data_IF_302916608591
#
_entry.id   IF_302916608591
#
_cell.length_a   1.000
_cell.length_b   1.000
_cell.length_c   1.000
_cell.angle_alpha   90.00
_cell.angle_beta   90.00
_cell.angle_gamma   90.00
#
_symmetry.space_group_name_H-M   'P 1'
#
loop_
_entity.id
_entity.type
_entity.pdbx_description
1 polymer ?
#
# COMPACT_ATOMS: atom_id res chain seq x y z
N UNK A 1 -22.62 -6.08 -20.42
CA UNK A 1 -22.45 -5.11 -21.03
C UNK A 1 -21.36 -5.29 -22.48
N UNK A 2 -21.22 -6.58 -22.94
CA UNK A 2 -20.47 -7.26 -23.90
C UNK A 2 -19.14 -6.64 -24.10
N UNK A 3 -18.19 -5.75 -22.99
CA UNK A 3 -17.09 -5.22 -23.64
C UNK A 3 -15.92 -6.54 -23.98
N UNK A 4 -15.50 -5.81 -24.79
CA UNK A 4 -14.02 -7.26 -25.37
C UNK A 4 -12.94 -7.42 -23.95
N UNK A 5 -13.09 -8.45 -23.57
CA UNK A 5 -11.71 -8.60 -22.38
C UNK A 5 -10.77 -9.98 -23.25
N UNK A 6 -9.24 -9.44 -22.51
CA UNK A 6 -8.14 -10.06 -22.79
C UNK A 6 -7.83 -11.19 -21.06
N UNK A 7 -7.51 -12.06 -20.84
CA UNK A 7 -6.93 -12.88 -20.28
C UNK A 7 -5.66 -12.94 -20.82
N UNK A 8 -4.40 -11.97 -19.81
CA UNK A 8 -2.86 -12.29 -20.64
C UNK A 8 -2.43 -13.22 -19.29
N UNK A 9 -1.66 -14.00 -20.00
CA UNK A 9 -1.36 -15.03 -19.50
C UNK A 9 0.41 -15.10 -19.01
N UNK A 10 0.31 -15.22 -17.87
CA UNK A 10 1.68 -15.02 -17.52
C UNK A 10 1.89 -17.09 -17.10
N UNK A 11 3.07 -17.43 -17.30
CA UNK A 11 3.51 -18.24 -17.23
C UNK A 11 4.19 -18.60 -15.79
N UNK A 12 3.09 -19.99 -14.75
CA UNK A 12 3.16 -20.24 -13.58
C UNK A 12 2.94 -19.20 -12.58
N UNK A 13 1.61 -18.44 -13.03
CA UNK A 13 1.27 -17.07 -12.75
C UNK A 13 -0.16 -16.87 -12.75
N UNK A 14 -0.85 -15.98 -12.02
CA UNK A 14 -2.10 -15.92 -12.51
C UNK A 14 -2.39 -14.70 -13.77
N UNK A 15 -3.27 -14.77 -14.26
CA UNK A 15 -3.77 -14.22 -15.30
C UNK A 15 -4.01 -12.84 -15.00
N UNK A 16 -3.51 -11.88 -16.38
CA UNK A 16 -4.17 -10.41 -15.68
C UNK A 16 -5.48 -10.53 -16.55
N UNK A 17 -6.33 -9.52 -16.43
CA UNK A 17 -7.36 -9.39 -17.27
C UNK A 17 -7.17 -8.01 -17.85
N UNK A 18 -7.71 -7.66 -19.03
CA UNK A 18 -7.68 -6.43 -19.56
C UNK A 18 -8.80 -6.34 -20.27
N UNK A 19 -9.11 -4.71 -20.69
CA UNK A 19 -10.00 -4.23 -21.43
C UNK A 19 -10.33 -2.93 -21.76
N UNK A 20 -10.55 -2.62 -22.62
CA UNK A 20 -10.55 -1.29 -22.93
C UNK A 20 -12.38 -0.54 -23.76
N UNK A 21 -12.42 -0.26 -23.66
CA UNK A 21 -13.46 0.88 -24.41
C UNK A 21 -13.14 2.49 -24.72
N UNK A 22 -13.08 2.58 -26.00
CA UNK A 22 -13.05 3.77 -26.39
C UNK A 22 -14.47 4.80 -26.25
N UNK A 23 -13.88 6.27 -26.01
CA UNK A 23 -14.51 7.39 -25.98
C UNK A 23 -15.01 7.43 -27.89
N UNK A 24 -15.90 8.99 -27.70
CA UNK A 24 -17.10 8.64 -29.03
C UNK A 24 -15.82 9.35 -30.23
N UNK A 25 -14.63 10.48 -29.96
CA UNK A 25 -13.58 10.44 -31.12
C UNK A 25 -12.58 9.88 -31.15
N UNK A 26 -12.27 8.64 -30.24
CA UNK A 26 -10.98 7.63 -30.35
C UNK A 26 -10.21 8.45 -29.66
N UNK A 27 -9.28 8.54 -30.18
CA UNK A 27 -7.53 8.74 -29.61
C UNK A 27 -7.32 10.57 -29.36
N UNK A 28 -8.23 10.78 -29.47
CA UNK A 28 -8.61 12.46 -29.21
C UNK A 28 -9.40 12.92 -27.82
N UNK A 29 -9.77 11.67 -27.17
CA UNK A 29 -9.69 11.99 -25.71
C UNK A 29 -8.91 11.72 -24.70
N UNK A 30 -9.10 12.02 -23.46
CA UNK A 30 -8.22 11.78 -22.40
C UNK A 30 -8.77 10.05 -22.03
N UNK A 31 -7.54 9.84 -21.51
CA UNK A 31 -7.76 8.18 -21.19
C UNK A 31 -7.28 7.67 -19.58
N UNK A 32 -7.86 6.99 -18.88
CA UNK A 32 -8.27 6.52 -18.17
C UNK A 32 -8.04 5.19 -17.52
N UNK A 33 -6.80 4.88 -17.11
CA UNK A 33 -6.60 3.51 -16.40
C UNK A 33 -7.58 3.40 -15.50
N UNK A 34 -7.85 1.74 -15.09
CA UNK A 34 -8.56 1.30 -13.55
C UNK A 34 -7.57 0.85 -13.30
N UNK A 35 -6.68 0.71 -12.57
CA UNK A 35 -6.02 -0.33 -11.67
C UNK A 35 -7.09 -1.61 -10.71
N UNK A 36 -7.27 -2.81 -10.13
CA UNK A 36 -7.71 -3.39 -9.18
C UNK A 36 -6.97 -4.80 -9.05
N UNK A 37 -7.42 -5.83 -8.38
CA UNK A 37 -6.89 -7.07 -8.03
C UNK A 37 -8.45 -7.79 -8.12
N UNK A 38 -8.40 -9.14 -8.23
CA UNK A 38 -9.57 -10.05 -8.08
C UNK A 38 -9.34 -10.96 -6.84
N UNK A 39 -8.00 -11.63 -6.63
CA UNK A 39 -7.72 -12.29 -5.52
C UNK A 39 -7.63 -10.96 -3.95
N UNK A 40 -7.98 -12.30 -3.41
CA UNK A 40 -8.31 -11.50 -1.54
C UNK A 40 -7.09 -12.72 -0.37
N UNK A 41 -6.87 -11.71 0.49
CA UNK A 41 -6.45 -12.98 1.46
C UNK A 41 -7.47 -13.52 1.94
N UNK A 42 -6.69 -14.49 3.05
CA UNK A 42 -7.33 -15.70 3.84
C UNK A 42 -8.31 -15.33 4.53
N UNK A 43 -9.44 -15.81 4.73
CA UNK A 43 -10.64 -15.32 5.82
C UNK A 43 -9.82 -15.09 7.05
N UNK A 44 -8.60 -15.95 7.41
CA UNK A 44 -8.19 -16.15 9.01
C UNK A 44 -9.32 -16.98 10.17
N UNK A 45 -9.51 -16.96 11.30
CA UNK A 45 -10.29 -17.61 12.20
C UNK A 45 -11.62 -17.51 11.99
N UNK A 46 -12.37 -18.26 11.76
CA UNK A 46 -13.82 -18.28 11.17
C UNK A 46 -14.36 -17.59 12.48
N UNK A 47 -14.50 -18.56 13.23
CA UNK A 47 -15.29 -17.93 14.76
C UNK A 47 -15.09 -16.43 14.89
N UNK A 48 -14.37 -15.86 14.31
CA UNK A 48 -14.26 -14.39 14.37
C UNK A 48 -15.20 -13.43 13.70
N UNK A 49 -15.65 -14.46 12.69
CA UNK A 49 -16.58 -13.82 11.58
C UNK A 49 -17.90 -13.96 12.09
N UNK A 50 -19.09 -13.21 11.37
CA UNK A 50 -20.26 -13.21 12.06
C UNK A 50 -21.16 -13.44 10.97
N UNK A 51 -20.98 -14.22 9.73
CA UNK A 51 -21.68 -14.31 9.00
C UNK A 51 -20.57 -15.60 8.06
N UNK A 52 -20.57 -16.28 7.19
CA UNK A 52 -19.32 -16.61 6.05
C UNK A 52 -18.27 -15.84 5.52
N UNK A 53 -17.39 -15.66 5.26
CA UNK A 53 -16.45 -15.08 5.27
C UNK A 53 -16.26 -15.03 3.07
N UNK A 54 -17.03 -15.67 3.00
CA UNK A 54 -17.32 -16.38 1.28
C UNK A 54 -18.67 -15.84 1.16
N UNK A 55 -19.39 -15.95 2.12
CA UNK A 55 -20.98 -16.22 1.90
C UNK A 55 -21.10 -14.18 2.13
N UNK A 56 -21.26 -13.59 1.06
CA UNK A 56 -21.26 -12.09 1.54
C UNK A 56 -23.06 -11.66 1.93
N UNK A 57 -22.79 -10.91 3.38
CA UNK A 57 -24.69 -10.80 3.32
C UNK A 57 -25.03 -9.22 3.29
N UNK A 58 -25.86 -8.51 3.30
CA UNK A 58 -26.29 -7.45 3.67
C UNK A 58 -26.64 -7.52 5.00
N UNK A 59 -26.38 -6.18 5.91
CA UNK A 59 -27.14 -6.02 7.31
C UNK A 59 -26.85 -4.31 7.39
N UNK A 60 -28.28 -3.80 8.02
CA UNK A 60 -28.17 -2.17 7.59
C UNK A 60 -27.25 -1.63 6.75
N UNK A 61 -27.96 -1.78 5.77
CA UNK A 61 -26.70 -0.81 4.54
C UNK A 61 -25.61 -1.28 4.08
N UNK A 62 -24.50 -2.29 5.00
CA UNK A 62 -23.29 -2.50 5.05
C UNK A 62 -23.33 -4.23 4.51
N UNK A 63 -22.33 -4.17 3.69
CA UNK A 63 -22.16 -5.54 2.68
C UNK A 63 -21.25 -5.87 3.89
N UNK A 64 -21.03 -7.41 3.95
CA UNK A 64 -20.48 -7.94 4.80
C UNK A 64 -19.43 -9.33 4.28
N UNK A 65 -18.47 -9.67 4.04
CA UNK A 65 -17.74 -10.42 3.38
C UNK A 65 -16.33 -10.30 3.02
N UNK A 66 -15.57 -11.40 2.99
CA UNK A 66 -14.00 -11.37 2.77
C UNK A 66 -14.08 -10.92 0.72
N UNK A 67 -13.12 -9.95 0.52
CA UNK A 67 -12.77 -8.78 -0.23
C UNK A 67 -14.10 -7.89 -1.07
N UNK A 68 -14.81 -7.42 -0.29
CA UNK A 68 -16.16 -6.74 -0.89
C UNK A 68 -15.28 -4.99 -0.50
N UNK A 69 -14.23 -5.57 0.62
CA UNK A 69 -13.81 -3.60 0.44
C UNK A 69 -12.73 -4.12 -0.32
N UNK A 70 -11.73 -4.83 -0.12
CA UNK A 70 -10.23 -4.91 -0.94
C UNK A 70 -10.58 -6.12 -1.51
N UNK A 71 -10.37 -6.74 -3.02
CA UNK A 71 -10.91 -5.64 -3.54
C UNK A 71 -12.15 -5.37 -4.70
N UNK A 72 -12.69 -6.15 -4.63
CA UNK A 72 -13.90 -6.90 -5.48
C UNK A 72 -14.95 -5.81 -5.47
N UNK A 73 -15.20 -5.28 -4.49
CA UNK A 73 -16.21 -3.83 -4.38
C UNK A 73 -15.66 -2.38 -5.52
N UNK A 74 -14.70 -2.18 -4.88
CA UNK A 74 -13.93 -1.12 -6.02
C UNK A 74 -13.90 -1.50 -7.04
N UNK A 75 -13.20 -2.85 -7.38
CA UNK A 75 -13.21 -3.20 -8.47
C UNK A 75 -14.86 -3.34 -9.81
N UNK A 76 -15.43 -4.13 -8.88
CA UNK A 76 -16.90 -3.40 -9.64
C UNK A 76 -17.59 -2.50 -9.59
N UNK A 77 -16.98 -1.54 -8.59
CA UNK A 77 -17.63 0.25 -8.78
C UNK A 77 -17.67 0.44 -10.01
N UNK A 78 -15.96 0.51 -10.51
CA UNK A 78 -15.29 0.96 -11.88
C UNK A 78 -16.24 0.45 -12.90
N UNK A 79 -16.69 -0.84 -12.70
CA UNK A 79 -17.20 -1.60 -14.00
C UNK A 79 -18.40 -0.45 -14.42
N UNK A 80 -19.18 -1.01 -12.76
CA UNK A 80 -21.03 -0.20 -13.31
C UNK A 80 -20.80 1.36 -13.17
N UNK A 81 -19.44 1.73 -12.89
CA UNK A 81 -19.88 3.47 -13.64
C UNK A 81 -19.91 3.56 -15.55
N UNK A 82 -18.64 2.25 -15.93
CA UNK A 82 -19.06 2.61 -17.36
C UNK A 82 -20.11 1.60 -17.86
N UNK A 83 -20.72 0.54 -17.03
CA UNK A 83 -21.60 0.20 -17.80
C UNK A 83 -23.39 1.61 -17.47
N UNK A 84 -23.06 2.00 -16.31
CA UNK A 84 -24.13 2.88 -16.29
C UNK A 84 -24.14 3.91 -17.22
N UNK A 85 -23.28 4.76 -17.60
CA UNK A 85 -23.09 5.52 -18.59
C UNK A 85 -23.01 4.95 -20.60
N UNK A 86 -22.61 3.81 -20.66
CA UNK A 86 -22.95 3.27 -22.05
C UNK A 86 -24.73 2.57 -22.05
N UNK A 87 -25.37 2.02 -21.12
CA UNK A 87 -26.68 2.11 -20.60
C UNK A 87 -27.53 3.63 -21.21
N UNK A 88 -26.83 4.43 -20.57
CA UNK A 88 -27.88 5.73 -20.89
C UNK A 88 -27.60 6.26 -22.03
N UNK A 89 -26.08 6.93 -22.66
CA UNK A 89 -25.62 7.25 -23.38
C UNK A 89 -24.77 6.65 -24.58
N UNK A 90 -25.12 5.35 -24.59
CA UNK A 90 -24.97 4.57 -25.43
C UNK A 90 -22.91 4.67 -26.07
N UNK A 91 -22.51 5.55 -25.48
CA UNK A 91 -20.76 5.98 -25.23
C UNK A 91 -20.18 6.30 -24.34
N UNK A 92 -19.05 6.12 -24.61
CA UNK A 92 -18.49 6.98 -22.85
C UNK A 92 -17.88 8.34 -23.53
N UNK A 93 -17.35 9.16 -22.45
CA UNK A 93 -16.90 10.82 -22.19
C UNK A 93 -15.53 10.96 -22.82
N UNK A 94 -14.65 9.68 -22.24
CA UNK A 94 -13.24 9.62 -22.58
C UNK A 94 -12.65 8.14 -22.77
N UNK A 95 -11.87 8.20 -22.77
CA UNK A 95 -11.05 6.53 -23.33
C UNK A 95 -10.68 6.03 -21.98
N UNK A 96 -11.10 4.59 -21.73
CA UNK A 96 -11.44 3.62 -20.51
C UNK A 96 -10.87 2.93 -20.68
N UNK A 97 -9.86 2.32 -19.48
CA UNK A 97 -8.54 1.24 -19.84
C UNK A 97 -9.26 0.24 -18.37
N UNK A 98 -9.07 -0.93 -18.28
CA UNK A 98 -9.00 -1.92 -17.24
C UNK A 98 -7.89 -2.57 -16.90
N UNK A 99 -6.98 -3.07 -16.21
CA UNK A 99 -6.47 -3.90 -15.88
C UNK A 99 -5.89 -4.42 -14.95
N UNK A 100 -6.48 -5.66 -14.57
CA UNK A 100 -6.51 -6.22 -13.11
C UNK A 100 -5.59 -7.10 -13.00
N UNK A 101 -4.95 -7.73 -12.09
CA UNK A 101 -4.10 -8.77 -11.17
C UNK A 101 -4.91 -9.75 -10.65
N UNK A 102 -4.47 -10.98 -10.04
CA UNK A 102 -5.17 -11.98 -9.62
C UNK A 102 -4.50 -12.37 -7.95
N UNK A 103 -2.93 -11.50 -7.44
CA UNK A 103 -2.23 -12.18 -6.87
C UNK A 103 -1.29 -11.07 -6.08
N UNK A 104 -1.90 -9.68 -6.46
CA UNK A 104 -1.86 -8.28 -5.17
C UNK A 104 -1.58 -8.71 -3.91
N UNK A 105 -2.22 -9.17 -2.99
CA UNK A 105 -2.47 -9.83 -1.75
C UNK A 105 -0.90 -10.68 -1.67
N UNK A 106 -0.03 -11.42 -2.83
CA UNK A 106 1.35 -11.93 -2.60
C UNK A 106 1.99 -10.87 -2.72
N UNK A 107 2.15 -10.23 -2.85
CA UNK A 107 2.84 -9.19 -3.19
C UNK A 107 3.16 -9.14 -5.18
N UNK A 108 2.37 -9.21 -5.92
CA UNK A 108 2.09 -9.19 -7.10
C UNK A 108 2.83 -9.65 -8.19
N UNK A 109 3.56 -11.40 -7.79
CA UNK A 109 4.51 -11.65 -8.80
C UNK A 109 4.03 -11.98 -9.92
N UNK A 110 2.89 -12.14 -10.32
CA UNK A 110 2.21 -12.58 -11.90
C UNK A 110 2.22 -11.00 -12.60
N UNK A 111 2.08 -9.60 -12.08
CA UNK A 111 2.43 -8.61 -12.56
C UNK A 111 3.66 -7.94 -12.58
N UNK A 112 4.63 -8.25 -11.58
CA UNK A 112 6.10 -8.28 -12.10
C UNK A 112 6.80 -8.82 -12.65
N UNK A 113 6.42 -10.39 -13.00
CA UNK A 113 6.90 -10.83 -14.43
C UNK A 113 5.99 -10.38 -15.41
N UNK A 114 5.04 -9.87 -16.01
CA UNK A 114 4.08 -9.52 -16.76
C UNK A 114 4.63 -8.46 -17.21
N UNK A 115 5.36 -7.63 -16.56
CA UNK A 115 5.91 -6.18 -16.56
C UNK A 115 7.31 -6.12 -17.25
N UNK A 116 8.01 -7.06 -17.23
CA UNK A 116 9.54 -7.56 -17.12
C UNK A 116 9.35 -8.17 -18.95
N UNK A 117 8.69 -9.53 -18.52
CA UNK A 117 8.91 -10.28 -19.52
C UNK A 117 8.30 -10.18 -20.97
N UNK A 118 6.82 -9.01 -20.83
CA UNK A 118 5.70 -8.59 -21.79
C UNK A 118 6.18 -7.19 -21.94
N UNK A 119 6.92 -6.71 -21.81
CA UNK A 119 7.10 -5.21 -21.02
C UNK A 119 6.68 -4.14 -21.69
N UNK A 120 6.63 -4.33 -23.47
CA UNK A 120 5.99 -3.63 -24.02
C UNK A 120 4.33 -3.73 -24.32
N UNK A 121 3.88 -4.94 -24.24
CA UNK A 121 2.52 -5.55 -23.76
C UNK A 121 2.08 -4.97 -22.91
N UNK A 122 2.43 -5.05 -21.67
CA UNK A 122 2.15 -4.10 -20.67
C UNK A 122 1.99 -2.35 -20.85
N UNK A 123 3.05 -2.13 -21.42
CA UNK A 123 3.00 -0.44 -21.53
C UNK A 123 1.70 -0.29 -22.40
N UNK A 124 1.91 -1.56 -23.69
CA UNK A 124 0.22 -0.50 -24.24
C UNK A 124 -0.90 -1.03 -23.70
N UNK A 125 -1.06 -1.92 -22.99
CA UNK A 125 -2.21 -1.89 -21.78
C UNK A 125 -2.39 -0.79 -20.79
N UNK A 126 -1.33 -0.77 -20.29
CA UNK A 126 -0.92 0.61 -19.15
C UNK A 126 -0.98 1.62 -19.47
N UNK A 127 -0.84 2.22 -20.73
CA UNK A 127 -0.89 3.59 -21.47
C UNK A 127 -2.11 4.47 -21.08
N UNK A 128 -2.28 5.34 -20.40
CA UNK A 128 -3.15 6.33 -19.84
C UNK A 128 -2.55 7.79 -19.63
N UNK A 129 -3.43 8.55 -19.70
CA UNK A 129 -3.59 9.85 -18.65
C UNK A 129 -3.29 10.29 -17.59
N UNK A 130 -4.28 9.39 -16.82
CA UNK A 130 -4.36 8.73 -15.29
C UNK A 130 -4.54 7.28 -15.35
N UNK A 131 -3.85 7.28 -13.98
CA UNK A 131 -4.19 5.77 -13.35
C UNK A 131 -5.23 5.88 -11.84
N UNK A 132 -5.75 5.33 -11.69
CA UNK A 132 -7.02 5.28 -10.43
C UNK A 132 -6.97 3.93 -10.07
N UNK A 133 -5.83 3.99 -8.77
CA UNK A 133 -5.60 3.03 -8.13
C UNK A 133 -6.37 2.39 -7.23
N UNK A 134 -6.01 0.97 -7.16
CA UNK A 134 -7.15 -0.06 -6.51
C UNK A 134 -8.65 0.88 -5.05
N UNK A 135 -7.69 1.58 -3.94
CA UNK A 135 -8.79 1.34 -2.94
C UNK A 135 -8.38 3.19 -2.75
N UNK A 136 -9.71 3.16 -2.06
CA UNK A 136 -10.28 4.89 -1.63
C UNK A 136 -11.21 4.92 -0.52
N UNK A 137 -11.31 5.79 0.27
CA UNK A 137 -12.32 5.83 1.37
C UNK A 137 -13.10 7.11 1.33
N UNK A 138 -14.54 6.84 1.82
CA UNK A 138 -14.99 7.64 2.72
C UNK A 138 -14.42 8.03 4.33
N UNK A 139 -14.30 9.15 5.04
CA UNK A 139 -14.32 8.73 7.00
C UNK A 139 -15.16 8.73 7.31
N UNK A 140 -15.37 9.23 8.58
CA UNK A 140 -16.42 8.73 9.43
C UNK A 140 -17.25 9.89 9.28
N UNK A 141 -16.83 11.55 8.97
CA UNK A 141 -17.48 12.72 8.55
C UNK A 141 -17.80 12.59 7.23
N UNK A 142 -17.74 11.47 6.62
CA UNK A 142 -18.29 11.80 5.17
C UNK A 142 -17.68 12.26 3.92
N UNK A 143 -16.65 12.33 4.62
CA UNK A 143 -15.18 13.03 3.27
C UNK A 143 -14.81 12.53 2.62
N UNK A 144 -14.93 12.20 0.92
CA UNK A 144 -13.97 11.18 0.56
C UNK A 144 -12.66 11.68 0.67
N UNK A 145 -11.71 10.29 0.07
CA UNK A 145 -10.38 11.10 0.14
C UNK A 145 -9.95 10.34 -1.04
N UNK A 146 -8.38 11.25 -1.70
CA UNK A 146 -7.94 11.21 -3.07
C UNK A 146 -6.77 10.90 -2.17
N UNK A 147 -6.19 9.69 -2.82
CA UNK A 147 -4.63 9.27 -2.03
C UNK A 147 -3.49 9.30 -3.47
N UNK A 148 -2.50 10.34 -3.53
CA UNK A 148 -1.74 10.45 -4.22
C UNK A 148 -0.63 9.85 -4.26
N UNK A 149 -0.36 8.80 -3.96
CA UNK A 149 0.73 7.24 -3.84
C UNK A 149 0.37 6.40 -3.22
N UNK A 150 1.84 5.71 -2.79
CA UNK A 150 1.83 4.21 -1.95
C UNK A 150 2.99 4.50 -1.54
N UNK A 151 3.20 3.98 -0.19
CA UNK A 151 4.40 3.75 0.48
C UNK A 151 5.23 2.76 -0.24
N UNK A 152 6.54 2.66 -0.30
CA UNK A 152 7.38 1.71 -0.05
C UNK A 152 7.64 0.45 0.61
N UNK A 153 8.00 -0.84 0.95
CA UNK A 153 7.92 -1.47 1.74
C UNK A 153 9.43 -2.41 1.21
N UNK A 154 10.17 -2.89 2.30
CA UNK A 154 10.85 -4.09 2.11
C UNK A 154 11.36 -4.28 3.09
N UNK A 155 11.01 -6.20 3.35
CA UNK A 155 11.47 -6.74 5.07
C UNK A 155 12.49 -7.85 4.55
N UNK A 156 13.43 -8.17 5.58
CA UNK A 156 14.56 -8.49 5.90
C UNK A 156 14.73 -9.59 7.35
N UNK A 157 14.76 -11.14 7.15
CA UNK A 157 14.92 -12.15 8.12
C UNK A 157 16.45 -11.76 8.38
N UNK A 158 16.82 -11.31 9.82
CA UNK A 158 18.33 -12.13 10.15
C UNK A 158 18.26 -12.68 10.58
N UNK A 159 19.38 -13.85 10.55
CA UNK A 159 19.84 -14.83 11.25
C UNK A 159 21.35 -15.36 11.79
N UNK A 160 21.65 -15.54 12.52
CA UNK A 160 23.45 -16.07 13.41
C UNK A 160 23.26 -17.53 14.29
N UNK A 161 24.37 -17.95 13.34
CA UNK A 161 24.76 -18.96 14.33
C UNK A 161 26.12 -19.16 14.65
N UNK A 162 25.91 -19.09 16.24
CA UNK A 162 27.19 -18.92 16.82
C UNK A 162 28.00 -20.41 17.51
N UNK A 163 27.61 -20.97 17.23
CA UNK A 163 27.90 -22.64 17.84
C UNK A 163 26.96 -23.44 17.27
N UNK A 164 27.86 -24.92 17.03
CA UNK A 164 26.81 -26.14 16.61
C UNK A 164 25.34 -26.22 17.32
N UNK A 165 25.60 -25.76 18.37
CA UNK A 165 24.46 -26.77 19.42
C UNK A 165 24.07 -25.42 20.91
N UNK A 166 23.54 -26.02 21.26
CA UNK A 166 22.61 -24.96 22.59
C UNK A 166 23.98 -25.39 23.72
N UNK A 167 24.10 -24.61 24.51
CA UNK A 167 25.19 -25.09 25.91
C UNK A 167 24.83 -24.26 26.88
N UNK A 168 25.26 -24.95 28.12
CA UNK A 168 24.93 -24.96 29.38
C UNK A 168 25.08 -23.15 30.15
N UNK A 169 24.62 -22.32 30.41
CA UNK A 169 24.69 -20.86 30.42
C UNK A 169 26.06 -21.22 31.46
N UNK A 170 26.90 -21.63 31.97
CA UNK A 170 28.16 -21.42 32.91
C UNK A 170 29.14 -21.18 31.90
N UNK A 171 28.81 -21.61 30.58
CA UNK A 171 29.99 -21.85 29.54
C UNK A 171 29.69 -20.02 28.62
N UNK A 172 28.68 -19.12 29.28
CA UNK A 172 28.30 -17.87 28.70
C UNK A 172 29.57 -16.97 29.03
N UNK A 173 30.77 -17.28 29.38
CA UNK A 173 32.07 -16.60 29.56
C UNK A 173 32.99 -16.92 28.54
N UNK A 174 32.65 -17.70 27.67
CA UNK A 174 33.47 -18.33 26.71
C UNK A 174 33.29 -19.09 25.09
N UNK A 175 31.83 -18.96 25.02
CA UNK A 175 30.92 -19.27 24.14
C UNK A 175 30.22 -18.09 23.79
N UNK A 176 29.94 -17.98 22.58
CA UNK A 176 29.80 -16.47 21.68
C UNK A 176 28.11 -16.74 22.17
N UNK A 177 27.03 -16.05 22.65
CA UNK A 177 25.57 -16.60 22.34
C UNK A 177 25.49 -15.88 21.02
N UNK A 178 24.26 -16.41 20.40
CA UNK A 178 23.72 -15.70 19.29
C UNK A 178 22.89 -14.62 19.29
N UNK A 179 21.72 -15.28 20.80
CA UNK A 179 21.11 -13.65 21.06
C UNK A 179 21.30 -12.59 21.38
N UNK A 180 22.87 -12.34 21.54
CA UNK A 180 23.26 -10.97 22.25
C UNK A 180 23.83 -11.02 20.88
N UNK A 181 24.59 -11.70 20.02
CA UNK A 181 25.14 -11.18 18.80
C UNK A 181 23.94 -10.67 18.00
N UNK A 182 22.75 -11.04 17.56
CA UNK A 182 22.02 -10.68 16.65
C UNK A 182 21.33 -9.15 17.79
N UNK A 183 20.67 -9.09 18.85
CA UNK A 183 20.52 -7.95 19.63
C UNK A 183 21.64 -6.98 19.62
N UNK A 184 23.02 -6.71 19.58
CA UNK A 184 23.88 -5.89 19.10
C UNK A 184 23.66 -5.26 17.70
N UNK A 185 23.71 -6.17 16.84
CA UNK A 185 23.07 -6.06 15.09
C UNK A 185 22.21 -4.96 15.19
N UNK A 186 20.97 -5.43 15.49
CA UNK A 186 19.85 -5.14 15.69
C UNK A 186 19.95 -3.59 16.50
N UNK A 187 20.82 -2.98 17.30
CA UNK A 187 20.79 -2.09 18.48
C UNK A 187 21.71 -1.17 17.54
N UNK A 188 22.47 -1.53 16.61
CA UNK A 188 23.06 -0.88 15.43
C UNK A 188 22.64 -0.20 14.56
N UNK A 189 21.19 -0.83 14.33
CA UNK A 189 20.77 -0.21 12.95
C UNK A 189 19.47 1.05 13.41
N UNK A 190 19.43 0.85 14.62
CA UNK A 190 18.92 2.33 15.23
C UNK A 190 19.08 2.65 16.61
N UNK A 191 18.75 4.56 16.60
CA UNK A 191 19.12 4.68 17.93
C UNK A 191 18.32 4.73 18.80
N UNK A 192 18.57 5.35 20.51
CA UNK A 192 17.63 5.29 21.21
C UNK A 192 16.39 6.36 21.13
N UNK A 193 16.42 7.72 20.25
CA UNK A 193 16.06 8.59 19.68
C UNK A 193 14.82 8.16 17.98
N UNK A 194 15.18 7.11 17.87
CA UNK A 194 14.22 6.46 17.29
C UNK A 194 14.75 6.69 15.38
N UNK A 195 16.17 6.92 15.46
CA UNK A 195 16.59 7.79 14.02
C UNK A 195 17.09 6.20 13.70
N UNK A 196 17.01 5.81 12.39
CA UNK A 196 17.71 4.84 11.59
C UNK A 196 19.14 4.84 11.52
N UNK A 197 20.08 4.05 11.90
CA UNK A 197 21.65 4.66 11.76
C UNK A 197 22.50 3.97 10.85
N UNK A 198 21.39 3.34 9.58
CA UNK A 198 22.08 2.81 8.88
C UNK A 198 22.94 3.98 7.36
N UNK A 199 24.11 4.22 7.67
CA UNK A 199 24.32 5.27 6.78
C UNK A 199 24.08 5.37 5.35
N UNK A 200 23.71 6.30 4.87
CA UNK A 200 23.01 6.52 3.59
C UNK A 200 21.48 6.58 3.88
N UNK A 201 21.01 5.81 4.72
CA UNK A 201 19.78 5.82 4.55
C UNK A 201 18.62 6.96 3.96
N UNK A 202 18.98 7.72 4.77
CA UNK A 202 18.34 9.00 4.60
C UNK A 202 18.81 9.72 3.03
N UNK A 203 19.77 9.84 2.49
CA UNK A 203 19.74 9.98 1.32
C UNK A 203 19.15 10.93 0.12
N UNK A 204 18.23 9.86 0.13
CA UNK A 204 17.38 9.34 -1.32
C UNK A 204 16.23 9.90 -0.61
N UNK A 205 16.32 10.38 0.64
CA UNK A 205 14.61 10.91 0.96
C UNK A 205 14.57 12.55 0.50
N UNK A 206 13.48 12.94 -0.18
CA UNK A 206 13.39 14.39 -0.71
C UNK A 206 12.81 15.15 0.52
N UNK A 207 13.38 15.73 0.91
CA UNK A 207 12.75 16.99 2.08
C UNK A 207 11.63 17.62 1.53
N UNK A 208 10.86 17.55 2.47
CA UNK A 208 9.28 18.38 2.76
C UNK A 208 9.06 19.25 2.05
N UNK A 209 8.14 19.66 0.98
CA UNK A 209 7.76 21.22 0.36
C UNK A 209 7.05 22.20 1.37
N UNK A 210 7.04 22.94 0.68
CA UNK A 210 6.06 24.36 1.49
C UNK A 210 4.87 24.02 1.04
N UNK A 211 4.26 22.87 0.08
CA UNK A 211 3.29 22.49 -0.74
C UNK A 211 2.75 21.51 0.43
N UNK A 212 3.58 20.19 0.34
CA UNK A 212 3.57 19.05 1.37
C UNK A 212 3.01 19.42 2.77
N UNK A 213 3.43 20.35 3.16
CA UNK A 213 3.08 21.72 4.81
C UNK A 213 2.20 21.94 4.48
N UNK A 214 1.47 22.61 3.61
CA UNK A 214 -0.07 23.22 3.15
C UNK A 214 -0.78 22.20 3.58
N UNK A 215 -0.60 21.06 2.66
CA UNK A 215 -1.60 19.51 2.76
C UNK A 215 -1.35 19.28 3.78
N UNK A 216 -0.39 18.46 4.10
CA UNK A 216 -0.64 18.30 5.23
C UNK A 216 -0.92 19.12 7.07
N UNK A 217 -0.95 20.53 6.91
CA UNK A 217 -1.50 21.34 7.91
C UNK A 217 -3.32 20.99 7.68
N UNK A 218 -3.84 21.13 6.18
CA UNK A 218 -5.24 20.87 6.09
C UNK A 218 -5.72 19.09 6.54
N UNK A 219 -5.16 18.52 6.40
CA UNK A 219 -5.04 17.27 6.77
C UNK A 219 -5.49 16.80 8.08
N UNK A 220 -7.27 16.52 7.95
CA UNK A 220 -7.66 15.93 9.34
C UNK A 220 -7.17 14.97 10.06
N UNK A 221 -6.49 14.89 11.06
CA UNK A 221 -5.81 13.94 12.44
C UNK A 221 -6.04 14.13 13.30
N UNK A 222 -7.00 13.35 13.91
CA UNK A 222 -7.60 13.64 15.40
C UNK A 222 -6.29 12.50 16.23
N UNK A 223 -5.35 13.46 16.89
CA UNK A 223 -4.17 12.62 17.96
C UNK A 223 -5.46 12.14 19.11
N UNK A 224 -5.97 13.12 20.03
CA UNK A 224 -6.57 12.41 20.87
C UNK A 224 -7.33 11.06 20.71
N UNK A 225 -7.81 10.64 19.80
CA UNK A 225 -8.27 9.66 19.21
C UNK A 225 -8.04 8.82 19.01
N UNK A 226 -6.77 8.90 18.43
CA UNK A 226 -5.17 7.68 17.95
C UNK A 226 -4.82 7.57 19.16
N UNK A 227 -4.47 7.95 20.32
CA UNK A 227 -3.43 8.09 21.44
C UNK A 227 -4.66 7.14 21.95
N UNK A 228 -5.92 7.68 22.47
CA UNK A 228 -7.05 6.28 23.28
C UNK A 228 -7.02 5.33 22.39
N UNK A 229 -7.40 5.29 21.22
CA UNK A 229 -7.29 3.69 20.26
C UNK A 229 -5.87 3.11 20.92
N UNK A 230 -4.56 3.53 20.78
CA UNK A 230 -3.53 3.15 20.72
C UNK A 230 -2.99 2.72 22.44
N UNK A 231 -4.04 3.25 23.53
CA UNK A 231 -3.56 3.34 24.42
C UNK A 231 -2.01 4.16 25.01
N UNK A 232 -1.80 5.13 24.04
CA UNK A 232 -0.76 6.00 24.19
C UNK A 232 -1.10 6.89 25.09
N UNK A 233 0.19 7.48 25.88
CA UNK A 233 0.02 8.46 26.40
C UNK A 233 0.69 10.02 25.80
N UNK A 234 1.60 9.31 24.62
CA UNK A 234 2.16 10.15 23.34
C UNK A 234 2.68 9.68 22.22
N UNK A 235 2.55 10.47 21.27
CA UNK A 235 3.49 9.83 20.28
C UNK A 235 4.71 9.53 20.49
N UNK A 236 5.64 8.70 19.26
CA UNK A 236 6.99 8.76 19.45
C UNK A 236 7.83 10.10 18.98
N UNK A 237 8.99 9.90 20.12
CA UNK A 237 9.44 11.07 19.74
C UNK A 237 8.59 12.34 20.39
N UNK A 238 7.81 12.11 20.87
CA UNK A 238 6.83 13.18 21.49
C UNK A 238 5.92 14.32 20.30
N UNK A 239 6.13 13.47 19.43
CA UNK A 239 5.72 14.42 18.31
C UNK A 239 4.37 15.07 18.58
N UNK A 240 3.65 15.90 17.80
CA UNK A 240 2.28 16.40 17.58
C UNK A 240 2.32 17.37 16.43
N UNK A 241 1.04 17.53 16.06
CA UNK A 241 0.67 18.82 14.82
C UNK A 241 1.25 18.32 13.83
N UNK A 242 1.50 19.28 13.24
CA UNK A 242 2.63 19.48 12.14
C UNK A 242 3.47 18.48 12.03
N UNK A 243 4.23 18.61 12.66
CA UNK A 243 5.41 17.29 12.93
C UNK A 243 4.94 16.37 12.87
N UNK A 244 4.23 16.02 13.88
CA UNK A 244 3.62 14.83 13.55
C UNK A 244 2.78 14.06 12.35
N UNK A 245 2.23 15.28 11.50
CA UNK A 245 2.09 14.92 10.48
C UNK A 245 3.18 14.26 8.86
N UNK A 246 4.54 15.12 9.22
CA UNK A 246 5.07 14.89 8.73
C UNK A 246 6.10 13.78 8.86
N UNK A 247 6.31 13.13 10.20
CA UNK A 247 6.64 12.05 10.66
C UNK A 247 5.68 10.49 10.69
N UNK A 248 4.66 11.06 9.98
CA UNK A 248 3.75 9.94 9.52
C UNK A 248 3.45 9.68 7.44
N UNK A 249 3.70 10.78 7.50
CA UNK A 249 3.70 10.68 5.69
C UNK A 249 5.29 10.50 5.38
N UNK A 250 5.80 11.56 5.52
CA UNK A 250 7.19 11.69 5.16
C UNK A 250 8.31 11.20 5.67
N UNK A 251 8.67 10.59 6.63
CA UNK A 251 9.55 10.08 7.24
C UNK A 251 9.60 8.42 6.77
N UNK A 252 10.75 7.71 6.65
CA UNK A 252 10.76 6.58 6.64
C UNK A 252 10.63 5.75 7.58
N UNK A 253 10.13 4.80 8.18
CA UNK A 253 10.25 3.73 9.09
C UNK A 253 11.07 2.56 9.18
N UNK A 254 11.27 2.01 10.17
CA UNK A 254 11.75 0.32 10.10
C UNK A 254 11.65 -0.11 12.01
N UNK A 255 10.98 -1.15 11.96
CA UNK A 255 10.48 -1.94 12.98
C UNK A 255 11.22 -3.49 12.86
N UNK A 256 11.15 -3.87 14.59
CA UNK A 256 11.43 -5.20 14.65
C UNK A 256 10.09 -5.95 14.44
N UNK A 257 9.89 -6.78 13.47
CA UNK A 257 8.75 -7.77 13.56
C UNK A 257 8.21 -8.91 14.45
N UNK A 258 9.58 -9.56 14.63
CA UNK A 258 10.14 -10.47 15.26
C UNK A 258 10.93 -11.24 16.02
N UNK A 259 11.11 -11.88 16.72
CA UNK A 259 12.97 -11.51 17.33
C UNK A 259 12.30 -13.32 18.25
N UNK A 260 13.80 -13.86 17.55
CA UNK A 260 13.69 -15.30 18.18
C UNK A 260 14.86 -15.80 18.81
N UNK A 261 14.91 -16.13 19.94
CA UNK A 261 16.05 -16.53 20.62
C UNK A 261 16.27 -18.21 22.05
N UNK A 262 16.84 -18.85 21.59
CA UNK A 262 16.55 -19.86 23.15
C UNK A 262 15.04 -19.91 23.28
N UNK A 263 14.64 -21.06 24.48
CA UNK A 263 13.51 -20.85 25.09
C UNK A 263 12.71 -20.50 26.00
N UNK A 264 11.64 -19.96 25.81
CA UNK A 264 10.71 -19.72 26.67
C UNK A 264 9.63 -20.08 27.80
N UNK A 265 9.57 -21.32 26.93
CA UNK A 265 7.59 -22.30 27.32
C UNK A 265 8.21 -23.47 28.15
N UNK A 266 9.40 -23.87 28.30
CA UNK A 266 9.35 -25.05 28.64
C UNK A 266 10.13 -25.40 29.80
N UNK A 267 9.75 -24.64 30.74
CA UNK A 267 11.62 -24.38 31.92
C UNK A 267 12.33 -23.74 31.97
N UNK A 268 12.53 -23.22 33.03
CA UNK A 268 14.00 -22.47 33.17
C UNK A 268 15.40 -23.13 32.66
N UNK A 269 15.58 -23.58 31.00
CA UNK A 269 16.91 -23.83 30.78
C UNK A 269 17.87 -23.10 30.55
N UNK A 270 18.97 -23.12 31.90
CA UNK A 270 20.05 -22.23 31.69
C UNK A 270 20.94 -22.74 31.06
N UNK A 271 20.76 -21.92 29.16
CA UNK A 271 21.28 -22.33 28.42
C UNK A 271 22.52 -20.75 27.44
N UNK A 272 23.10 -21.05 26.48
CA UNK A 272 23.80 -20.05 25.90
C UNK A 272 22.90 -20.67 24.67
N UNK A 273 21.92 -19.72 23.84
CA UNK A 273 21.15 -20.33 22.41
C UNK A 273 22.87 -20.00 21.40
N UNK A 274 22.36 -21.10 20.49
CA UNK A 274 23.48 -21.59 19.45
C UNK A 274 22.91 -20.65 18.47
N UNK A 275 21.55 -20.21 17.77
CA UNK A 275 20.56 -19.59 17.15
C UNK A 275 20.17 -18.38 17.49
N UNK A 276 20.24 -17.49 16.55
CA UNK A 276 18.80 -16.29 16.98
C UNK A 276 18.38 -16.13 15.62
N UNK A 277 17.16 -15.55 15.68
CA UNK A 277 16.36 -14.99 14.39
C UNK A 277 15.49 -13.50 14.68
N UNK A 278 15.58 -12.88 13.73
CA UNK A 278 14.45 -11.67 13.71
C UNK A 278 14.23 -11.32 12.45
N UNK A 279 13.04 -11.02 12.45
CA UNK A 279 12.45 -10.31 10.98
C UNK A 279 11.93 -8.59 11.27
N UNK A 280 12.94 -7.84 10.65
CA UNK A 280 12.92 -6.35 10.53
C UNK A 280 12.19 -6.11 9.17
N UNK A 281 11.51 -4.96 9.00
CA UNK A 281 10.08 -4.37 7.97
C UNK A 281 10.62 -3.11 7.85
N UNK A 282 10.70 -2.47 6.93
CA UNK A 282 11.04 -0.81 6.51
C UNK A 282 9.77 -0.44 5.93
N UNK A 283 8.86 0.61 5.75
CA UNK A 283 8.39 1.46 5.09
C UNK A 283 9.04 2.64 4.76
N UNK A 284 9.12 2.66 3.28
CA UNK A 284 10.43 3.69 2.68
C UNK A 284 9.10 4.67 2.07
N UNK A 285 9.83 6.04 1.65
CA UNK A 285 8.94 6.91 1.82
C UNK A 285 9.55 7.45 -0.15
N UNK A 286 8.83 8.27 -0.66
CA UNK A 286 9.62 8.56 -2.12
C UNK A 286 10.78 8.68 -2.72
N UNK A 287 11.20 8.43 -3.85
CA UNK A 287 12.82 8.75 -4.34
C UNK A 287 14.04 6.99 -3.15
N UNK A 288 13.20 6.63 -2.26
CA UNK A 288 14.00 5.42 -1.88
C UNK A 288 13.90 4.20 -2.76
N UNK A 289 14.64 3.31 -2.51
CA UNK A 289 14.49 1.61 -3.36
C UNK A 289 14.84 0.91 -2.62
N UNK A 290 14.16 -0.57 -2.65
CA UNK A 290 14.40 -1.56 -1.77
C UNK A 290 15.79 -2.27 -1.96
N UNK A 291 16.32 -2.03 -3.23
CA UNK A 291 17.71 -2.55 -3.88
C UNK A 291 18.55 -1.96 -2.88
N UNK A 292 18.38 -0.70 -3.13
CA UNK A 292 19.42 0.39 -1.86
C UNK A 292 19.42 0.29 -0.31
N UNK A 293 18.21 -0.12 0.02
CA UNK A 293 18.53 -0.30 1.98
C UNK A 293 18.85 -1.90 1.49
N UNK A 294 18.32 -3.04 1.33
CA UNK A 294 19.37 -4.04 1.61
C UNK A 294 20.56 -4.21 0.92
N UNK A 295 21.57 -3.22 0.26
CA UNK A 295 22.90 -3.19 0.03
C UNK A 295 23.34 -2.01 1.34
N UNK A 296 22.61 -0.93 1.38
CA UNK A 296 22.97 -0.20 2.71
C UNK A 296 23.23 -1.02 3.97
N UNK A 297 22.24 -1.75 4.51
CA UNK A 297 21.73 -3.10 5.42
C UNK A 297 22.88 -4.02 5.24
N UNK A 298 23.28 -4.53 4.75
CA UNK A 298 24.61 -5.28 4.34
C UNK A 298 25.84 -4.72 4.80
N UNK A 299 26.02 -3.55 4.04
CA UNK A 299 27.08 -2.54 4.26
C UNK A 299 27.40 -2.27 5.96
N UNK A 300 26.21 -1.97 6.31
CA UNK A 300 26.21 -1.40 7.92
C UNK A 300 26.53 -2.30 9.04
N UNK A 301 25.99 -3.50 8.83
CA UNK A 301 26.39 -5.00 9.52
C UNK A 301 27.25 -5.60 9.37
N UNK A 302 28.39 -5.61 8.25
CA UNK A 302 29.47 -5.75 7.83
C UNK A 302 30.55 -4.63 8.62
N UNK A 303 30.01 -3.13 8.34
CA UNK A 303 30.98 -2.36 8.87
C UNK A 303 30.96 -2.23 10.45
N UNK A 304 29.96 -2.68 11.07
CA UNK A 304 29.62 -2.75 12.66
C UNK A 304 30.29 -3.91 12.90
N UNK A 305 30.78 -4.90 12.34
CA UNK A 305 31.54 -6.49 12.95
C UNK A 305 30.54 -7.07 12.86
N UNK A 306 29.60 -7.16 12.18
CA UNK A 306 28.36 -8.35 12.68
C UNK A 306 27.87 -9.15 10.98
N UNK A 307 29.15 -9.06 10.11
CA UNK A 307 29.17 -9.67 8.44
C UNK A 307 28.95 -10.95 8.75
N UNK A 308 28.42 -11.47 9.83
CA UNK A 308 27.90 -13.12 10.26
C UNK A 308 27.12 -13.03 10.04
N UNK A 309 26.16 -12.36 10.40
CA UNK A 309 24.14 -12.23 10.01
C UNK A 309 24.14 -12.12 9.23
N UNK A 310 23.34 -13.59 8.65
CA UNK A 310 22.68 -13.83 7.26
C UNK A 310 21.52 -13.34 7.20
N UNK A 311 21.53 -12.50 6.17
CA UNK A 311 20.11 -11.26 5.52
C UNK A 311 19.72 -11.62 4.47
N UNK A 312 18.90 -12.23 4.54
CA UNK A 312 17.54 -12.98 3.55
C UNK A 312 16.35 -11.44 3.37
N UNK A 313 16.28 -11.62 2.23
CA UNK A 313 15.22 -10.57 1.67
C UNK A 313 14.00 -11.22 1.48
N UNK A 314 12.43 -10.77 1.81
CA UNK A 314 11.41 -11.20 1.93
C UNK A 314 10.66 -10.83 1.03
N UNK A 315 10.94 -9.54 0.69
CA UNK A 315 9.95 -8.89 -0.29
C UNK A 315 9.94 -7.39 -0.35
N UNK A 316 9.50 -6.94 -0.70
CA UNK A 316 9.38 -5.68 -1.54
C UNK A 316 8.87 -4.74 -2.08
N UNK A 317 8.55 -3.50 -2.11
CA UNK A 317 7.81 -2.62 -2.96
C UNK A 317 8.04 -0.89 -3.43
N UNK A 318 8.68 -0.71 -4.24
CA UNK A 318 8.90 0.81 -4.55
C UNK A 318 8.33 1.51 -4.13
N UNK A 319 8.16 2.78 -3.40
CA UNK A 319 7.24 3.56 -3.50
C UNK A 319 7.00 4.71 -4.16
N UNK A 320 5.60 5.27 -4.54
CA UNK A 320 5.15 5.51 -5.98
C UNK A 320 4.70 6.77 -5.63
N UNK A 321 5.05 8.16 -5.29
CA UNK A 321 3.75 9.40 -5.05
C UNK A 321 3.90 10.77 -6.05
N UNK A 322 2.92 10.44 -6.36
CA UNK A 322 2.03 11.51 -7.70
C UNK A 322 2.31 12.84 -6.78
N UNK A 323 2.49 13.91 -7.74
CA UNK A 323 2.38 15.20 -7.08
C UNK A 323 0.97 16.07 -7.22
N UNK A 324 0.98 16.57 -6.06
CA UNK A 324 -0.43 17.21 -5.78
C UNK A 324 -0.36 18.45 -6.60
N UNK A 325 0.54 19.10 -7.32
CA UNK A 325 0.36 20.13 -7.94
C UNK A 325 -0.06 19.68 -9.33
N UNK A 326 -1.14 19.17 -9.66
CA UNK A 326 -1.33 18.45 -11.32
C UNK A 326 -2.74 18.94 -11.39
N UNK A 327 -3.50 19.22 -12.38
CA UNK A 327 -4.45 19.98 -12.68
C UNK A 327 -5.35 18.54 -12.31
N UNK A 328 -5.04 16.83 -12.11
CA UNK A 328 -6.10 16.08 -11.31
C UNK A 328 -6.58 16.20 -10.44
N UNK A 329 -5.67 17.01 -9.42
CA UNK A 329 -6.01 17.28 -8.10
C UNK A 329 -7.43 18.15 -7.86
N UNK A 330 -7.73 19.33 -8.68
CA UNK A 330 -8.45 19.84 -9.26
C UNK A 330 -10.12 19.21 -9.64
N UNK A 331 -9.70 18.35 -10.90
CA UNK A 331 -10.88 17.75 -11.07
C UNK A 331 -11.48 16.46 -10.61
N UNK A 332 -10.81 15.93 -9.33
CA UNK A 332 -10.92 14.74 -8.24
C UNK A 332 -12.06 15.56 -7.37
N UNK A 333 -11.44 17.05 -7.22
CA UNK A 333 -11.92 17.97 -6.11
C UNK A 333 -13.67 18.30 -6.77
N UNK A 334 -13.88 18.67 -7.71
CA UNK A 334 -15.12 19.00 -8.94
C UNK A 334 -15.71 17.93 -8.49
N UNK A 335 -15.61 17.01 -9.25
CA UNK A 335 -16.33 15.79 -9.33
C UNK A 335 -17.08 15.21 -8.12
N UNK A 336 -15.97 15.11 -7.16
CA UNK A 336 -16.36 15.23 -5.61
C UNK A 336 -17.54 15.98 -5.19
N UNK A 337 -17.41 16.89 -5.45
CA UNK A 337 -18.19 18.11 -5.25
C UNK A 337 -19.82 18.17 -5.59
N UNK A 338 -19.56 17.29 -6.90
CA UNK A 338 -21.08 16.93 -7.62
C UNK A 338 -21.76 15.56 -6.66
N UNK A 339 -20.81 15.02 -6.47
CA UNK A 339 -21.22 13.73 -5.25
C UNK A 339 -22.02 13.52 -3.90
N UNK A 340 -20.54 13.96 -3.41
CA UNK A 340 -20.56 14.57 -1.82
C UNK A 340 -20.47 15.75 -1.21
N UNK A 341 -21.34 15.54 -0.05
CA UNK A 341 -21.72 17.15 0.89
C UNK A 341 -20.70 17.14 1.55
N UNK A 342 -19.12 17.03 0.87
CA UNK A 342 -18.72 17.20 1.60
C UNK A 342 -17.14 17.70 1.36
N UNK A 343 -15.85 18.24 1.35
CA UNK A 343 -14.78 18.26 0.25
C UNK A 343 -14.07 17.01 0.69
N UNK A 344 -13.37 17.00 -0.58
CA UNK A 344 -12.52 15.78 -0.71
C UNK A 344 -11.41 16.10 0.12
N UNK A 345 -10.76 14.94 1.11
CA UNK A 345 -9.71 15.09 1.77
C UNK A 345 -8.14 14.62 1.23
N UNK A 346 -7.70 15.63 0.76
CA UNK A 346 -5.97 14.58 -0.02
C UNK A 346 -4.99 14.23 1.14
N UNK A 347 -4.77 13.07 0.82
CA UNK A 347 -3.68 12.35 1.39
C UNK A 347 -2.56 12.31 0.52
N UNK A 348 -1.42 12.62 0.95
CA UNK A 348 -0.11 13.15 0.25
C UNK A 348 0.56 11.46 -0.14
N UNK A 349 -0.15 10.36 0.34
CA UNK A 349 0.63 9.02 0.16
C UNK A 349 -0.26 8.24 0.76
N UNK A 350 -0.69 6.78 0.57
CA UNK A 350 -1.31 5.83 1.44
C UNK A 350 -0.30 5.34 2.05
N UNK A 351 -0.29 5.12 3.80
CA UNK A 351 0.36 4.33 4.62
C UNK A 351 0.98 3.14 4.19
N UNK A 352 -0.08 2.44 3.28
CA UNK A 352 0.34 0.98 2.78
C UNK A 352 1.37 0.96 1.63
N UNK A 353 1.51 0.19 1.13
CA UNK A 353 2.21 -0.22 0.00
C UNK A 353 1.66 -1.11 -1.56
N UNK A 354 1.68 -1.19 -2.17
CA UNK A 354 1.68 -1.63 -3.49
C UNK A 354 2.48 -1.62 -4.47
N UNK A 355 1.97 -2.52 -5.63
CA UNK A 355 2.93 -2.62 -6.83
C UNK A 355 2.49 -1.12 -7.61
N UNK A 356 2.00 0.20 -7.54
CA UNK A 356 2.34 0.80 -8.42
C UNK A 356 3.44 1.34 -9.03
N UNK A 357 4.69 0.75 -8.67
CA UNK A 357 6.04 1.09 -9.51
C UNK A 357 6.13 0.23 -11.05
N UNK A 358 4.88 -0.60 -11.10
CA UNK A 358 5.55 -1.26 -12.15
C UNK A 358 4.89 -0.38 -13.72
N UNK A 359 3.46 0.85 -13.09
CA UNK A 359 2.67 1.20 -13.75
C UNK A 359 3.86 2.65 -14.23
N UNK A 360 4.38 3.58 -12.78
CA UNK A 360 5.14 4.30 -12.93
C UNK A 360 6.40 3.63 -13.59
N UNK A 361 7.24 3.09 -13.56
CA UNK A 361 8.34 2.62 -14.44
C UNK A 361 7.85 2.40 -15.97
N UNK A 362 6.90 1.99 -15.77
CA UNK A 362 6.52 2.16 -17.54
C UNK A 362 5.64 3.46 -18.18
N UNK A 363 5.21 4.17 -16.98
CA UNK A 363 4.72 5.51 -17.43
C UNK A 363 5.37 6.54 -16.09
N UNK A 364 6.21 7.20 -16.50
CA UNK A 364 6.92 8.25 -14.97
C UNK A 364 6.06 9.64 -14.65
N UNK A 365 5.68 9.89 -15.93
CA UNK A 365 4.55 10.78 -15.60
C UNK A 365 3.23 10.62 -15.77
N UNK A 366 2.92 9.63 -15.88
CA UNK A 366 0.91 8.98 -15.65
C UNK A 366 0.81 9.40 -14.34
N UNK A 367 0.46 10.06 -13.50
CA UNK A 367 -0.40 10.44 -12.39
C UNK A 367 -1.33 9.32 -12.00
N UNK A 368 -0.97 8.65 -10.99
CA UNK A 368 -1.39 7.24 -10.22
C UNK A 368 -2.28 8.37 -8.73
N UNK A 369 -3.50 7.63 -8.37
CA UNK A 369 -4.22 7.83 -7.61
C UNK A 369 -5.22 7.27 -7.07
N UNK A 370 -5.01 6.82 -5.55
CA UNK A 370 -6.38 5.89 -5.05
C UNK A 370 -7.47 6.69 -4.82
N UNK A 371 -8.74 6.49 -5.48
CA UNK A 371 -10.17 6.66 -5.30
C UNK A 371 -10.97 5.66 -4.64
N UNK A 372 -12.41 5.80 -4.01
CA UNK A 372 -13.04 4.14 -4.08
C UNK A 372 -14.23 4.30 -3.00
N UNK A 373 -14.78 2.89 -2.69
CA UNK A 373 -15.53 3.38 -2.16
C UNK A 373 -15.83 2.99 -0.72
N UNK A 374 -13.63 2.50 -0.08
CA UNK A 374 -13.60 2.45 1.34
C UNK A 374 -14.19 3.14 2.62
N UNK A 375 -14.48 2.46 3.43
CA UNK A 375 -14.82 3.32 4.95
C UNK A 375 -13.31 2.99 6.00
N UNK A 376 -14.03 3.92 6.80
CA UNK A 376 -12.51 3.68 7.91
C UNK A 376 -12.67 2.51 8.62
N UNK A 377 -13.79 2.05 8.69
CA UNK A 377 -13.92 0.61 9.28
C UNK A 377 -14.06 -0.49 8.60
N UNK A 378 -13.43 -0.25 7.39
CA UNK A 378 -13.88 -1.48 6.27
C UNK A 378 -13.31 -2.97 7.16
N UNK A 379 -12.55 -3.27 8.24
CA UNK A 379 -12.02 -4.31 8.25
C UNK A 379 -10.75 -5.14 7.39
N UNK A 380 -9.98 -4.28 6.29
CA UNK A 380 -9.19 -5.07 5.71
C UNK A 380 -8.20 -5.80 6.27
N UNK A 381 -8.34 -7.09 5.98
CA UNK A 381 -7.13 -8.41 5.73
C UNK A 381 -8.11 -8.70 7.56
N UNK A 382 -8.71 -8.55 7.84
CA UNK A 382 -9.20 -8.67 9.81
C UNK A 382 -10.80 -9.66 9.22
N UNK A 383 -11.32 -10.06 10.11
CA UNK A 383 -12.66 -10.91 10.40
C UNK A 383 -13.96 -9.63 9.95
N UNK A 384 -15.12 -9.59 9.56
CA UNK A 384 -15.91 -8.80 9.09
C UNK A 384 -15.55 -7.83 8.16
N UNK A 385 -14.83 -7.91 7.61
CA UNK A 385 -14.53 -7.27 6.74
C UNK A 385 -16.08 -6.54 5.79
N UNK A 386 -16.24 -5.13 5.33
CA UNK A 386 -17.08 -4.78 5.18
C UNK A 386 -17.36 -3.39 3.97
N UNK A 387 -18.40 -2.87 3.73
CA UNK A 387 -18.30 -1.88 2.88
C UNK A 387 -20.36 -1.11 3.01
N UNK A 388 -19.84 -0.22 2.90
CA UNK A 388 -20.44 0.50 3.28
C UNK A 388 -21.83 0.47 1.91
N UNK A 389 -23.36 0.50 1.55
CA UNK A 389 -23.63 -0.03 -0.17
C UNK A 389 -23.97 1.64 -0.41
N UNK A 390 -24.24 2.94 0.38
CA UNK A 390 -24.24 3.89 0.24
C UNK A 390 -22.37 4.81 -0.24
N UNK A 391 -21.90 4.12 0.70
CA UNK A 391 -20.77 4.71 -0.18
C UNK A 391 -20.09 3.93 -1.67
N UNK A 392 -20.70 2.63 -1.95
CA UNK A 392 -20.47 1.85 -3.00
C UNK A 392 -21.30 2.65 -4.01
N UNK A 393 -22.20 3.14 -3.98
CA UNK A 393 -23.14 4.00 -4.93
C UNK A 393 -22.30 5.37 -5.02
N UNK A 394 -22.41 5.73 -4.02
CA UNK A 394 -21.50 7.19 -3.89
C UNK A 394 -20.23 7.22 -5.21
N UNK A 395 -19.10 6.05 -4.77
CA UNK A 395 -18.21 5.72 -5.56
C UNK A 395 -18.64 5.33 -7.15
N UNK A 396 -19.58 4.99 -7.38
CA UNK A 396 -20.00 4.84 -9.12
C UNK A 396 -20.52 6.32 -9.45
N UNK A 397 -20.92 7.38 -8.68
CA UNK A 397 -21.32 8.39 -9.41
C UNK A 397 -19.98 9.15 -9.07
N UNK A 398 -18.98 8.75 -8.92
CA UNK A 398 -17.91 10.01 -8.56
C UNK A 398 -16.87 9.68 -9.68
N UNK A 399 -17.35 8.03 -9.68
CA UNK A 399 -16.50 8.02 -11.00
C UNK A 399 -17.01 8.26 -12.66
N UNK A 400 -18.02 8.38 -12.71
CA UNK A 400 -18.84 9.06 -13.84
C UNK A 400 -18.70 10.59 -13.97
N UNK A 401 -19.02 11.34 -12.55
CA UNK A 401 -18.43 12.80 -12.52
C UNK A 401 -17.42 13.15 -13.34
N UNK A 402 -16.11 12.27 -12.37
CA UNK A 402 -14.63 12.23 -12.58
C UNK A 402 -14.50 12.19 -14.56
N UNK A 403 -15.11 10.90 -15.04
CA UNK A 403 -14.89 10.76 -16.40
C UNK A 403 -15.78 12.08 -17.31
N UNK A 404 -16.55 12.19 -16.72
CA UNK A 404 -17.46 13.65 -18.07
C UNK A 404 -16.58 15.13 -17.19
N UNK A 405 -15.72 15.19 -16.36
CA UNK A 405 -14.83 16.51 -15.79
C UNK A 405 -13.66 15.77 -16.77
N UNK A 406 -12.96 15.03 -17.16
CA UNK A 406 -11.54 15.04 -17.29
C UNK A 406 -12.54 15.44 -19.40
N UNK A 407 -13.45 15.34 -19.46
CA UNK A 407 -13.66 15.59 -20.92
C UNK A 407 -13.80 17.12 -21.08
N UNK A 408 -14.35 17.69 -20.24
CA UNK A 408 -14.66 19.20 -19.97
C UNK A 408 -13.07 19.81 -20.51
N UNK A 409 -11.88 19.51 -19.89
CA UNK A 409 -11.13 19.91 -19.31
C UNK A 409 -9.93 19.93 -20.90
N UNK A 410 -10.38 18.65 -21.34
CA UNK A 410 -9.44 18.44 -22.71
C UNK A 410 -10.39 19.55 -23.72
N UNK A 411 -11.23 20.11 -23.72
CA UNK A 411 -12.10 20.97 -24.49
C UNK A 411 -11.15 22.44 -24.15
N UNK A 412 -10.81 22.96 -23.46
CA UNK A 412 -10.20 24.05 -22.59
C UNK A 412 -8.78 23.89 -23.18
#
# INVERSE_FOLDING_TARGET
MGIPHEFQKVENGNALISASVSGEDGDKHPSLLFYNHYDVVEEGKHELWSNEPFGPVIRDGVLYGRGVSDNKGPLLSRIQAVEAILAVEGKLPINVKFLFEGDEETSSPSLSKFSREQSEKFKELSKADVCLWENGRRDEEGRPWARFGVRGSVSFELSVETAKKDVHARMGTYVPSASWRLVWALASLKSADERITIEGFYDDVLPVTKKDEEILNAFPYNEKIQLEKLGLTSFLRGSSGLELKKQIYMEPSMSVCGLEAGELYNGARGIVPHKAYARIGFYLVANQSPDKVEEQLREHLKKHGFGDVKVVRRGGNTPVRTSVDIPLKKWLEHSAAEVYDKPMVIEPTALGSGPAIYFHRAWPDMPIVGVGPGNTNANHHAPNENMKLDDYKASIKHMIALMYEMEKQDRE
#
